data_IF_924311870660
#
_entry.id   IF_924311870660
#
_cell.length_a   1.000
_cell.length_b   1.000
_cell.length_c   1.000
_cell.angle_alpha   90.00
_cell.angle_beta   90.00
_cell.angle_gamma   90.00
#
_symmetry.space_group_name_H-M   'P 1'
#
loop_
_entity.id
_entity.type
_entity.pdbx_description
1 polymer ?
#
# COMPACT_ATOMS: atom_id res chain seq x y z
N UNK A 1 -13.51 24.82 -2.64
CA UNK A 1 -14.21 24.57 -1.45
C UNK A 1 -14.26 22.71 -1.64
N UNK A 2 -12.92 21.72 -2.64
CA UNK A 2 -12.78 20.64 -2.81
C UNK A 2 -11.77 19.63 -2.60
N UNK A 3 -10.80 20.07 -1.77
CA UNK A 3 -9.70 19.67 -1.95
C UNK A 3 -9.16 19.79 -0.66
N UNK A 4 -10.02 19.20 0.63
CA UNK A 4 -9.42 18.87 1.99
C UNK A 4 -8.76 17.38 2.15
N UNK A 5 -7.31 17.86 2.03
CA UNK A 5 -6.36 16.62 2.01
C UNK A 5 -6.56 15.77 3.87
N UNK A 6 -7.33 16.37 5.19
CA UNK A 6 -7.19 15.98 6.09
C UNK A 6 -8.09 14.68 5.77
N UNK A 7 -9.17 15.06 5.33
CA UNK A 7 -10.70 14.15 5.14
C UNK A 7 -10.15 12.70 3.86
N UNK A 8 -8.87 13.08 3.15
CA UNK A 8 -8.81 12.35 2.06
C UNK A 8 -7.99 11.30 2.96
N UNK A 9 -6.99 11.94 3.93
CA UNK A 9 -6.07 11.16 4.59
C UNK A 9 -7.05 10.18 5.71
N UNK A 10 -7.91 10.40 6.31
CA UNK A 10 -8.96 10.14 7.10
C UNK A 10 -9.60 9.15 6.80
N UNK A 11 -10.01 9.17 5.44
CA UNK A 11 -10.75 7.95 4.52
C UNK A 11 -9.89 6.48 4.31
N UNK A 12 -8.76 7.31 4.39
CA UNK A 12 -7.68 5.87 3.81
C UNK A 12 -7.03 5.17 5.37
N UNK A 13 -6.80 6.10 6.05
CA UNK A 13 -6.88 5.71 7.14
C UNK A 13 -8.18 4.57 7.59
N UNK A 14 -9.38 5.22 7.69
CA UNK A 14 -10.18 4.13 7.78
C UNK A 14 -10.12 3.09 6.62
N UNK A 15 -9.88 3.50 5.54
CA UNK A 15 -9.71 1.70 4.65
C UNK A 15 -8.47 0.80 5.23
N UNK A 16 -7.71 1.37 5.42
CA UNK A 16 -6.93 0.79 5.89
C UNK A 16 -7.22 0.17 7.55
N UNK A 17 -8.18 0.72 8.36
CA UNK A 17 -8.63 -0.33 9.71
C UNK A 17 -9.52 -1.32 9.42
N UNK A 18 -10.22 -1.33 7.97
CA UNK A 18 -10.88 -2.26 7.18
C UNK A 18 -10.24 -3.46 6.51
N UNK A 19 -9.04 -3.25 6.11
CA UNK A 19 -8.34 -3.90 5.68
C UNK A 19 -7.26 -4.99 6.54
N UNK A 20 -7.04 -4.05 7.67
CA UNK A 20 -6.75 -5.18 8.68
C UNK A 20 -7.62 -6.06 9.35
N UNK A 21 -8.39 -5.66 9.46
CA UNK A 21 -9.73 -6.19 10.35
C UNK A 21 -10.23 -7.74 9.50
N UNK A 22 -9.28 -7.91 8.40
CA UNK A 22 -9.62 -8.95 7.02
C UNK A 22 -9.39 -10.27 7.95
N UNK A 23 -10.40 -11.62 7.99
CA UNK A 23 -9.97 -12.67 8.74
C UNK A 23 -8.65 -13.27 7.24
N UNK A 24 -9.36 -12.86 6.28
CA UNK A 24 -8.53 -13.93 4.90
C UNK A 24 -7.15 -12.90 4.44
N UNK A 25 -6.06 -13.99 4.68
CA UNK A 25 -4.45 -12.62 4.45
C UNK A 25 -4.85 -12.37 2.90
N UNK A 26 -5.18 -13.02 1.90
CA UNK A 26 -5.44 -12.76 0.55
C UNK A 26 -6.19 -11.67 -0.08
N UNK A 27 -7.25 -11.65 0.83
CA UNK A 27 -8.37 -10.24 0.64
C UNK A 27 -7.57 -9.29 1.48
N UNK A 28 -6.99 -9.23 2.45
CA UNK A 28 -6.33 -7.95 3.34
C UNK A 28 -5.21 -7.62 2.51
N UNK A 29 -4.12 -8.11 1.96
CA UNK A 29 -3.09 -7.56 0.71
C UNK A 29 -4.05 -6.96 -0.05
N UNK A 30 -4.84 -7.66 -0.94
CA UNK A 30 -5.00 -6.89 -2.08
C UNK A 30 -6.16 -5.93 -2.07
N UNK A 31 -6.57 -5.78 0.00
CA UNK A 31 -7.05 -4.14 -0.21
C UNK A 31 -5.97 -3.49 0.10
N UNK A 32 -5.11 -3.70 0.97
CA UNK A 32 -3.49 -3.15 0.97
C UNK A 32 -3.18 -2.11 -0.09
N UNK A 33 -3.16 -3.18 -1.24
CA UNK A 33 -2.63 -2.56 -2.22
C UNK A 33 -3.17 -1.85 -2.80
N UNK A 34 -4.82 -2.21 -2.93
CA UNK A 34 -5.58 -0.89 -3.22
C UNK A 34 -5.43 0.12 -2.69
N UNK A 35 -5.49 0.33 -1.14
CA UNK A 35 -4.91 1.36 -0.55
C UNK A 35 -3.65 2.28 -0.79
N UNK A 36 -2.44 1.28 -1.11
CA UNK A 36 -1.75 1.93 -1.90
C UNK A 36 -1.35 2.92 -2.91
N UNK A 37 -2.11 2.30 -4.13
CA UNK A 37 -2.40 3.11 -5.35
C UNK A 37 -3.48 4.32 -4.90
N UNK A 38 -4.07 4.31 -4.08
CA UNK A 38 -5.24 5.61 -3.73
C UNK A 38 -4.09 6.39 -3.02
N UNK A 39 -3.12 6.18 -1.98
CA UNK A 39 -1.88 7.04 -1.50
C UNK A 39 -1.27 7.07 -2.66
N UNK A 40 -0.71 6.52 -3.27
CA UNK A 40 0.35 7.00 -4.43
C UNK A 40 -0.38 8.20 -5.38
N UNK A 41 -1.75 8.20 -5.64
CA UNK A 41 -2.72 8.62 -6.87
C UNK A 41 -2.72 10.00 -5.69
N UNK A 42 -2.84 10.26 -4.65
CA UNK A 42 -3.22 11.48 -4.12
C UNK A 42 -1.70 12.36 -3.69
N UNK A 43 -0.34 11.58 -3.52
CA UNK A 43 1.08 11.60 -3.17
C UNK A 43 1.44 12.76 -4.86
N UNK A 44 0.55 11.99 -6.04
CA UNK A 44 1.27 12.32 -7.00
C UNK A 44 0.01 13.69 -7.66
N UNK A 45 -0.68 13.74 -6.83
CA UNK A 45 -1.76 15.44 -6.93
C UNK A 45 -1.13 16.41 -6.05
N UNK A 46 -0.06 16.40 -5.11
CA UNK A 46 0.73 16.86 -4.27
C UNK A 46 -0.40 17.42 -3.37
N UNK A 47 -0.84 16.68 -2.85
CA UNK A 47 -1.65 16.30 -1.40
C UNK A 47 -0.70 16.60 -0.04
N UNK A 48 -0.33 17.40 0.38
CA UNK A 48 0.97 17.23 1.18
C UNK A 48 0.68 17.07 2.57
N UNK A 49 -0.96 16.20 2.86
CA UNK A 49 -1.45 15.19 4.59
C UNK A 49 -0.49 14.10 3.91
N UNK A 50 -0.80 13.84 2.52
CA UNK A 50 -0.34 12.23 2.16
C UNK A 50 1.14 12.27 1.95
N UNK A 51 2.53 11.66 2.87
CA UNK A 51 3.59 12.00 2.91
C UNK A 51 4.22 10.60 2.15
N UNK A 52 5.62 10.97 2.17
CA UNK A 52 6.12 9.53 2.05
C UNK A 52 6.15 8.19 3.21
N UNK A 53 6.22 8.71 4.58
CA UNK A 53 5.87 7.95 5.98
C UNK A 53 4.69 6.28 5.42
N UNK A 54 3.30 7.07 4.86
CA UNK A 54 2.54 6.46 4.60
C UNK A 54 2.58 5.49 3.59
N UNK A 55 3.13 5.89 2.65
CA UNK A 55 3.93 5.12 1.62
C UNK A 55 4.88 3.84 1.77
N UNK A 56 5.51 4.25 2.60
CA UNK A 56 6.79 3.18 3.44
C UNK A 56 5.99 2.55 4.21
N UNK A 57 4.88 2.90 5.32
CA UNK A 57 4.43 1.96 5.97
C UNK A 57 3.58 1.15 5.26
N UNK A 58 3.25 1.14 4.36
CA UNK A 58 2.36 0.69 3.66
C UNK A 58 3.54 -0.60 2.93
N UNK A 59 3.83 -0.17 1.97
CA UNK A 59 4.63 -1.04 1.14
C UNK A 59 5.37 -1.91 2.74
N UNK A 60 5.88 -1.58 3.33
CA UNK A 60 6.38 -2.33 4.45
C UNK A 60 5.92 -3.34 5.14
N UNK A 61 4.37 -2.87 5.48
CA UNK A 61 3.55 -3.77 6.35
C UNK A 61 2.94 -4.96 4.98
N UNK A 62 2.90 -4.45 3.85
CA UNK A 62 2.72 -5.82 2.84
C UNK A 62 3.70 -6.72 2.25
N UNK A 63 4.99 -6.19 2.46
CA UNK A 63 5.84 -7.05 2.49
C UNK A 63 5.82 -7.47 3.42
N UNK A 64 5.94 -7.30 4.96
CA UNK A 64 5.89 -8.35 5.92
C UNK A 64 4.54 -9.40 5.93
N UNK A 65 3.67 -9.19 5.84
CA UNK A 65 2.17 -10.09 5.03
C UNK A 65 2.40 -11.07 3.95
N UNK A 66 3.14 -11.18 2.85
CA UNK A 66 4.01 -11.73 1.93
C UNK A 66 5.18 -12.01 2.20
N UNK A 67 5.80 -11.94 2.82
CA UNK A 67 6.69 -13.00 3.42
C UNK A 67 6.52 -14.30 4.68
N UNK A 68 5.59 -14.03 5.34
CA UNK A 68 5.07 -14.83 6.02
C UNK A 68 4.53 -16.13 5.23
N UNK A 69 4.24 -15.63 4.00
CA UNK A 69 3.93 -16.98 3.19
C UNK A 69 4.83 -17.65 2.53
N UNK A 70 6.18 -17.55 2.93
CA UNK A 70 7.35 -17.93 2.64
C UNK A 70 7.27 -19.61 3.38
N UNK A 71 7.04 -19.40 4.32
CA UNK A 71 6.62 -20.96 5.20
C UNK A 71 5.85 -21.86 4.82
N UNK A 72 4.36 -21.53 4.77
CA UNK A 72 3.42 -22.15 4.15
C UNK A 72 2.62 -21.42 2.80
N UNK A 73 2.87 -22.10 1.60
CA UNK A 73 2.69 -21.49 0.24
C UNK A 73 1.02 -21.32 0.25
N UNK A 74 0.54 -19.88 0.10
CA UNK A 74 -0.70 -19.73 -0.36
C UNK A 74 -1.27 -19.11 -1.83
N UNK A 75 -1.87 -20.23 -2.45
CA UNK A 75 -1.99 -19.97 -4.06
C UNK A 75 -3.17 -18.64 -4.20
N UNK A 76 -3.77 -18.55 -2.99
CA UNK A 76 -4.73 -16.87 -3.23
C UNK A 76 -3.90 -15.42 -2.86
N UNK A 77 -2.32 -15.69 -2.59
CA UNK A 77 -1.41 -14.43 -2.53
C UNK A 77 -0.61 -14.27 -3.87
N UNK A 78 -0.82 -15.51 -5.04
CA UNK A 78 -0.35 -14.95 -5.94
C UNK A 78 -0.98 -13.83 -6.76
N UNK A 79 -1.99 -13.47 -7.08
CA UNK A 79 -2.70 -12.10 -7.70
C UNK A 79 -2.29 -11.16 -6.66
N UNK A 80 -2.66 -11.28 -5.55
CA UNK A 80 -2.31 -9.66 -4.33
C UNK A 80 -0.53 -9.58 -4.64
N UNK A 81 0.18 -10.38 -4.84
CA UNK A 81 1.86 -10.11 -4.72
C UNK A 81 1.99 -9.64 -5.91
N UNK A 82 1.41 -10.29 -7.44
CA UNK A 82 1.54 -9.55 -8.66
C UNK A 82 0.97 -8.44 -8.81
N UNK A 83 -0.06 -7.66 -8.16
CA UNK A 83 -0.72 -6.39 -8.46
C UNK A 83 0.32 -6.09 -7.29
N UNK A 84 0.99 -5.96 -6.52
CA UNK A 84 1.88 -5.43 -5.62
C UNK A 84 3.41 -5.16 -6.57
N UNK A 85 3.88 -6.42 -6.88
CA UNK A 85 4.56 -5.95 -7.78
C UNK A 85 4.57 -4.89 -9.07
N UNK A 86 3.64 -4.97 -9.51
CA UNK A 86 3.23 -3.32 -10.64
C UNK A 86 3.31 -2.54 -10.16
N UNK A 87 2.80 -2.58 -8.77
CA UNK A 87 2.41 -1.00 -7.83
C UNK A 87 3.94 -0.59 -7.75
N UNK A 88 4.55 -1.28 -7.24
CA UNK A 88 6.06 -1.15 -7.05
C UNK A 88 6.84 -0.63 -7.84
N UNK A 89 6.67 -1.43 -9.49
CA UNK A 89 7.35 -0.73 -11.03
C UNK A 89 6.57 0.64 -11.14
N UNK A 90 5.65 0.76 -10.82
CA UNK A 90 5.12 2.05 -11.51
C UNK A 90 5.49 3.27 -9.75
N UNK A 91 5.67 2.90 -8.95
CA UNK A 91 6.17 4.24 -7.87
C UNK A 91 7.88 4.03 -8.26
N UNK A 92 8.64 3.06 -8.58
CA UNK A 92 9.81 2.84 -9.18
C UNK A 92 10.38 4.09 -10.23
N UNK A 93 9.01 3.75 -11.50
CA UNK A 93 9.22 4.68 -12.49
C UNK A 93 9.29 6.40 -12.23
N UNK A 94 7.86 6.63 -11.20
CA UNK A 94 8.34 7.36 -10.63
C UNK A 94 9.13 8.78 -9.89
N UNK A 95 10.33 7.66 -9.39
CA UNK A 95 11.20 8.22 -8.67
C UNK A 95 11.00 9.15 -7.77
N UNK A 96 9.84 8.75 -6.86
CA UNK A 96 9.50 9.94 -5.36
C UNK A 96 10.66 10.12 -4.47
N UNK A 97 11.10 11.30 -4.35
CA UNK A 97 11.74 11.28 -2.93
C UNK A 97 11.69 10.83 -1.72
N UNK A 98 12.71 10.03 -0.99
CA UNK A 98 12.48 9.01 0.13
C UNK A 98 11.12 8.31 0.21
N UNK A 99 10.54 7.72 -0.92
CA UNK A 99 9.95 6.39 -1.34
C UNK A 99 11.04 5.50 -1.29
N UNK A 100 10.22 3.79 -0.38
CA UNK A 100 11.85 2.73 -0.96
C UNK A 100 10.58 1.74 -0.98
N UNK A 101 11.12 1.37 -2.14
CA UNK A 101 10.14 -0.30 -2.84
C UNK A 101 10.74 -1.28 -2.44
N UNK A 102 11.74 -1.71 -1.52
CA UNK A 102 12.44 -2.91 -1.32
C UNK A 102 12.29 -3.15 -0.10
N UNK A 103 12.09 -3.99 0.35
CA UNK A 103 11.84 -4.94 1.59
C UNK A 103 13.10 -4.14 2.65
N UNK A 104 12.98 -4.16 3.83
CA UNK A 104 13.82 -3.60 4.84
C UNK A 104 14.88 -4.85 5.09
N UNK A 105 15.76 -5.34 4.75
CA UNK A 105 16.51 -6.45 5.56
C UNK A 105 16.77 -6.78 6.91
#
# INVERSE_FOLDING_TARGET
LYRDGKRVLECLQRALRVADACMDTAVSVELFVEILNRYVYYFDQQNETVTTKYLNGLIELIHSNLQTDKEEPNPSLEGPKRHFQRTLEYIRSRDYEGVVTEPRQ
#
